data_IF_940588774774
#
_entry.id   IF_940588774774
#
_cell.length_a   1.000
_cell.length_b   1.000
_cell.length_c   1.000
_cell.angle_alpha   90.00
_cell.angle_beta   90.00
_cell.angle_gamma   90.00
#
_symmetry.space_group_name_H-M   'P 1'
#
loop_
_entity.id
_entity.type
_entity.pdbx_description
1 polymer ?
#
# COMPACT_ATOMS: atom_id res chain seq x y z
N UNK A 1 5.18 58.64 8.91
CA UNK A 1 4.67 56.71 9.52
C UNK A 1 4.80 56.83 7.71
N UNK A 2 5.25 55.79 6.84
CA UNK A 2 5.27 55.15 5.38
C UNK A 2 3.97 54.57 5.83
N UNK A 3 3.24 54.71 4.35
CA UNK A 3 2.16 53.67 4.45
C UNK A 3 2.78 52.42 3.71
N UNK A 4 2.70 51.55 4.65
CA UNK A 4 2.87 50.38 3.43
C UNK A 4 2.08 49.77 2.64
N UNK A 5 2.05 49.59 1.64
CA UNK A 5 0.91 49.00 0.58
C UNK A 5 0.23 47.78 1.07
N UNK A 6 -1.24 48.13 1.00
CA UNK A 6 -1.85 46.72 0.76
C UNK A 6 -1.63 45.82 0.18
N UNK A 7 -1.26 44.68 0.87
CA UNK A 7 -1.10 42.99 0.02
C UNK A 7 -2.32 43.06 -0.43
N UNK A 8 -2.01 42.70 -2.03
CA UNK A 8 -3.57 42.50 -2.36
C UNK A 8 -3.26 41.13 -2.82
N UNK A 9 -3.59 40.52 -1.80
CA UNK A 9 -3.36 38.75 -1.75
C UNK A 9 -4.03 38.01 -3.36
N UNK A 10 -3.52 38.27 -4.47
CA UNK A 10 -3.46 36.95 -5.01
C UNK A 10 -2.67 35.66 -4.52
N UNK A 11 -3.88 34.79 -4.19
CA UNK A 11 -3.88 33.74 -3.92
C UNK A 11 -2.73 33.19 -5.01
N UNK A 12 -1.73 32.61 -4.71
CA UNK A 12 -1.25 32.18 -5.46
C UNK A 12 -1.58 30.71 -6.25
N UNK A 13 -2.04 31.09 -7.37
CA UNK A 13 -2.53 29.96 -8.27
C UNK A 13 -1.77 29.09 -8.44
N UNK A 14 -0.98 27.59 -8.40
CA UNK A 14 -0.93 26.94 -8.09
C UNK A 14 -1.06 26.72 -9.77
N UNK A 15 -0.23 26.27 -11.34
CA UNK A 15 -0.45 25.71 -12.20
C UNK A 15 -1.02 24.42 -11.92
N UNK A 16 -2.04 24.41 -12.71
CA UNK A 16 -2.76 22.89 -13.02
C UNK A 16 -2.04 21.70 -13.68
N UNK A 17 -2.45 20.84 -12.56
CA UNK A 17 -1.45 20.08 -12.68
C UNK A 17 -2.02 18.53 -13.74
N UNK A 18 -1.47 18.36 -14.82
CA UNK A 18 -1.87 17.09 -15.78
C UNK A 18 -1.58 15.35 -15.11
N UNK A 19 -1.86 15.05 -15.60
CA UNK A 19 -1.92 13.74 -15.50
C UNK A 19 -0.54 13.14 -16.02
N UNK A 20 -0.33 13.50 -17.07
CA UNK A 20 1.55 12.79 -17.17
C UNK A 20 2.21 13.51 -16.12
N UNK A 21 2.25 14.98 -15.28
CA UNK A 21 2.85 15.59 -14.34
C UNK A 21 2.78 14.33 -12.91
N UNK A 22 1.89 13.79 -12.48
CA UNK A 22 1.24 12.21 -11.92
C UNK A 22 2.39 11.69 -12.24
N UNK A 23 2.31 11.16 -13.71
CA UNK A 23 2.46 9.61 -13.87
C UNK A 23 4.14 9.87 -14.44
N UNK A 24 4.83 11.23 -14.45
CA UNK A 24 6.08 11.51 -14.07
C UNK A 24 6.34 11.16 -12.87
N UNK A 25 5.87 11.29 -11.98
CA UNK A 25 6.46 11.16 -10.68
C UNK A 25 5.97 9.67 -10.07
N UNK A 26 5.18 8.31 -10.88
CA UNK A 26 5.34 7.28 -10.46
C UNK A 26 6.96 6.77 -10.74
N UNK A 27 6.89 5.39 -9.23
CA UNK A 27 8.42 4.52 -9.35
C UNK A 27 8.67 4.13 -10.99
N UNK A 28 8.26 3.50 -11.10
CA UNK A 28 8.43 3.10 -12.84
C UNK A 28 8.89 3.86 -13.69
N UNK A 29 8.38 5.09 -13.71
CA UNK A 29 8.91 5.82 -14.47
C UNK A 29 10.33 6.90 -13.95
N UNK A 30 10.65 6.84 -13.16
CA UNK A 30 11.98 7.33 -12.55
C UNK A 30 12.96 6.63 -12.35
N UNK A 31 12.43 5.21 -11.73
CA UNK A 31 13.45 4.49 -10.72
C UNK A 31 14.00 3.92 -11.98
N UNK A 32 13.76 4.03 -13.23
CA UNK A 32 15.10 3.50 -14.04
C UNK A 32 16.36 4.13 -14.64
N UNK A 33 15.38 5.34 -14.40
CA UNK A 33 16.91 6.44 -14.42
C UNK A 33 17.72 7.01 -13.98
N UNK A 34 17.61 6.40 -12.17
CA UNK A 34 18.33 6.66 -11.26
C UNK A 34 18.65 5.68 -10.51
N UNK A 35 18.58 4.35 -11.22
CA UNK A 35 18.51 3.30 -10.31
C UNK A 35 19.93 3.18 -9.89
N UNK A 36 21.10 3.39 -10.03
CA UNK A 36 22.63 3.00 -9.63
C UNK A 36 22.37 4.44 -8.31
N UNK A 37 21.53 5.16 -7.94
CA UNK A 37 21.30 5.82 -6.49
C UNK A 37 20.56 5.46 -6.04
N UNK A 38 19.35 4.98 -5.95
CA UNK A 38 18.29 4.08 -5.34
C UNK A 38 19.00 3.19 -4.71
N UNK A 39 18.12 2.44 -3.96
CA UNK A 39 17.58 1.13 -3.15
C UNK A 39 17.17 0.10 -3.90
N UNK A 40 18.06 -0.56 -3.94
CA UNK A 40 17.82 -1.94 -4.85
C UNK A 40 16.21 -2.35 -4.82
N UNK A 41 15.42 -2.35 -5.99
CA UNK A 41 14.12 -2.49 -6.20
C UNK A 41 13.41 -3.32 -6.86
N UNK A 42 12.16 -3.73 -6.64
CA UNK A 42 11.58 -4.94 -7.40
C UNK A 42 10.49 -4.19 -8.25
N UNK A 43 9.93 -4.19 -9.51
CA UNK A 43 8.55 -3.50 -9.84
C UNK A 43 8.02 -4.81 -10.46
N UNK A 44 6.80 -5.18 -9.73
CA UNK A 44 5.73 -6.46 -10.18
C UNK A 44 4.86 -5.17 -10.58
N UNK A 45 4.38 -5.48 -12.25
CA UNK A 45 2.95 -4.97 -12.90
C UNK A 45 1.93 -6.06 -12.08
N UNK A 46 0.89 -5.06 -11.68
CA UNK A 46 -0.41 -5.54 -11.06
C UNK A 46 -1.31 -6.01 -12.32
N UNK A 47 -2.22 -7.26 -12.35
CA UNK A 47 -2.94 -7.45 -13.37
C UNK A 47 -4.42 -7.09 -12.59
N UNK A 48 -5.40 -7.11 -13.11
CA UNK A 48 -6.78 -6.60 -12.94
C UNK A 48 -7.26 -7.12 -12.00
N UNK A 49 -7.06 -8.64 -11.93
CA UNK A 49 -7.38 -9.32 -10.39
C UNK A 49 -6.89 -9.12 -9.42
N UNK A 50 -5.66 -8.57 -9.19
CA UNK A 50 -5.24 -8.12 -7.83
C UNK A 50 -5.88 -7.08 -7.75
N UNK A 51 -5.64 -5.84 -8.69
CA UNK A 51 -6.20 -4.87 -8.56
C UNK A 51 -7.86 -4.86 -8.15
N UNK A 52 -8.38 -6.00 -8.21
CA UNK A 52 -9.66 -6.08 -8.19
C UNK A 52 -9.69 -6.72 -6.61
N UNK A 53 -9.08 -7.62 -6.35
CA UNK A 53 -8.81 -8.55 -4.81
C UNK A 53 -8.10 -7.02 -3.93
N UNK A 54 -7.38 -6.08 -4.12
CA UNK A 54 -7.13 -4.98 -3.74
C UNK A 54 -7.87 -4.04 -2.84
N UNK A 55 -8.89 -3.80 -3.84
CA UNK A 55 -9.74 -3.05 -3.86
C UNK A 55 -11.22 -3.56 -3.47
N UNK A 56 -11.39 -5.19 -3.04
CA UNK A 56 -12.73 -5.76 -2.49
C UNK A 56 -12.84 -5.66 -1.32
N UNK A 57 -14.44 -5.64 -0.10
CA UNK A 57 -14.14 -5.71 1.16
C UNK A 57 -13.68 -7.00 1.52
N UNK A 58 -13.17 -6.77 2.72
CA UNK A 58 -12.87 -8.49 3.51
C UNK A 58 -11.60 -8.65 3.20
N UNK A 59 -10.91 -9.22 3.76
CA UNK A 59 -9.16 -9.88 3.71
C UNK A 59 -9.26 -11.17 3.85
N UNK A 60 -8.93 -11.68 2.61
CA UNK A 60 -8.57 -13.37 2.03
C UNK A 60 -7.32 -13.25 2.35
N UNK A 61 -6.68 -14.28 2.96
CA UNK A 61 -5.09 -14.40 3.05
C UNK A 61 -4.83 -15.27 2.20
N UNK A 62 -3.54 -15.58 1.42
CA UNK A 62 -3.36 -16.97 0.72
C UNK A 62 -3.63 -18.31 1.89
N UNK A 63 -3.75 -19.39 1.57
CA UNK A 63 -3.62 -20.82 2.04
C UNK A 63 -2.14 -21.19 2.41
N UNK A 64 -1.74 -21.06 1.39
CA UNK A 64 -0.17 -21.96 1.19
C UNK A 64 0.87 -20.96 2.43
N UNK A 65 0.33 -20.40 2.46
CA UNK A 65 1.81 -19.29 3.73
C UNK A 65 1.30 -19.94 5.60
N UNK A 66 2.29 -20.15 6.21
CA UNK A 66 2.16 -20.70 7.56
C UNK A 66 1.19 -19.20 7.83
N UNK A 67 0.29 -19.75 9.08
CA UNK A 67 -0.68 -18.86 9.53
C UNK A 67 0.26 -17.56 11.09
N UNK A 68 -0.49 -16.63 10.80
CA UNK A 68 0.83 -15.96 11.32
C UNK A 68 0.18 -16.45 12.96
N UNK A 69 -0.81 -17.22 13.15
CA UNK A 69 -1.44 -17.70 14.70
C UNK A 69 -0.42 -18.62 14.85
N UNK A 70 0.54 -19.32 14.52
CA UNK A 70 1.34 -20.14 14.54
C UNK A 70 2.16 -20.51 15.99
N UNK A 71 1.77 -18.90 16.82
CA UNK A 71 2.41 -19.23 17.95
C UNK A 71 1.60 -19.73 19.33
N UNK A 72 1.90 -21.30 19.33
CA UNK A 72 1.05 -22.34 20.01
C UNK A 72 0.89 -21.86 21.37
N UNK A 73 0.42 -20.44 22.37
CA UNK A 73 -0.37 -20.85 23.12
C UNK A 73 -0.98 -22.12 23.62
N UNK A 74 -1.38 -22.90 24.07
CA UNK A 74 -2.04 -24.20 24.11
C UNK A 74 -2.58 -23.74 25.27
N UNK A 75 -3.80 -22.73 25.32
CA UNK A 75 -5.18 -22.84 25.96
C UNK A 75 -6.10 -23.92 25.53
N UNK A 76 -5.69 -24.84 26.64
CA UNK A 76 -7.17 -25.84 26.49
C UNK A 76 -7.94 -25.12 27.49
N UNK A 77 -9.09 -24.93 26.77
CA UNK A 77 -10.38 -24.56 27.51
C UNK A 77 -10.85 -25.87 28.20
N UNK A 78 -10.60 -26.22 29.18
CA UNK A 78 -11.46 -27.43 30.04
C UNK A 78 -13.04 -27.06 29.87
N UNK A 79 -13.44 -28.34 29.40
CA UNK A 79 -14.61 -28.66 29.47
C UNK A 79 -15.60 -28.26 30.15
N UNK A 80 -16.17 -27.50 30.16
CA UNK A 80 -17.11 -27.07 31.37
C UNK A 80 -18.65 -27.56 31.00
N UNK A 81 -19.06 -28.70 30.94
CA UNK A 81 -20.41 -28.95 30.82
C UNK A 81 -21.20 -28.26 31.28
N UNK A 82 -22.11 -27.68 30.19
CA UNK A 82 -23.17 -26.83 30.72
C UNK A 82 -24.37 -27.10 29.69
N UNK A 83 -25.47 -27.38 30.30
CA UNK A 83 -27.38 -27.53 30.10
C UNK A 83 -27.45 -26.98 28.90
N UNK A 84 -28.24 -27.34 28.15
CA UNK A 84 -28.64 -26.65 26.78
C UNK A 84 -30.26 -25.43 27.19
N UNK A 85 -29.85 -24.19 27.29
CA UNK A 85 -30.35 -23.19 26.91
C UNK A 85 -31.73 -22.98 25.92
N UNK A 86 -32.90 -22.84 26.37
CA UNK A 86 -34.38 -23.22 25.24
C UNK A 86 -33.70 -21.84 24.26
N UNK A 87 -33.68 -22.10 22.79
CA UNK A 87 -33.85 -21.22 21.87
C UNK A 87 -34.88 -20.21 21.57
N UNK A 88 -34.92 -18.74 22.01
CA UNK A 88 -35.88 -18.05 21.78
C UNK A 88 -35.99 -18.12 19.90
N UNK A 89 -36.90 -18.11 19.33
CA UNK A 89 -37.20 -17.76 18.05
C UNK A 89 -37.43 -16.45 17.92
N UNK A 90 -36.32 -15.59 17.31
CA UNK A 90 -36.55 -14.27 16.64
C UNK A 90 -36.41 -14.04 15.18
N UNK A 91 -37.40 -14.66 14.63
CA UNK A 91 -37.15 -14.38 12.95
C UNK A 91 -37.03 -13.21 12.32
N UNK A 92 -36.10 -12.73 12.45
CA UNK A 92 -35.41 -11.77 11.17
C UNK A 92 -35.04 -12.31 10.17
N UNK A 93 -36.26 -12.10 9.17
CA UNK A 93 -35.54 -12.61 7.41
C UNK A 93 -34.74 -11.46 6.87
N UNK A 94 -33.78 -11.41 7.22
CA UNK A 94 -32.62 -10.59 6.48
C UNK A 94 -32.37 -11.79 5.29
N UNK A 95 -32.73 -11.61 4.70
CA UNK A 95 -32.27 -12.51 3.40
C UNK A 95 -30.84 -12.25 3.29
N UNK A 96 -29.62 -12.77 3.81
CA UNK A 96 -28.08 -12.70 3.72
C UNK A 96 -28.00 -13.32 2.21
N UNK A 97 -28.03 -12.28 0.97
CA UNK A 97 -27.29 -13.18 -0.10
C UNK A 97 -25.98 -13.96 0.70
N UNK A 98 -25.86 -15.11 0.20
CA UNK A 98 -24.46 -15.84 0.56
C UNK A 98 -23.49 -16.18 -0.84
N UNK A 99 -22.99 -14.82 0.05
CA UNK A 99 -21.50 -14.37 -0.70
C UNK A 99 -20.96 -15.37 -1.17
N UNK A 100 -20.68 -16.02 -2.65
CA UNK A 100 -19.99 -16.90 -2.82
C UNK A 100 -18.41 -16.58 -2.31
N UNK A 101 -18.00 -17.61 -2.00
CA UNK A 101 -16.67 -17.91 -1.38
C UNK A 101 -15.72 -16.97 -1.94
N UNK A 102 -15.09 -16.16 -1.34
CA UNK A 102 -14.10 -15.61 -2.03
C UNK A 102 -12.47 -16.36 -2.28
N UNK A 103 -12.35 -16.77 -3.33
CA UNK A 103 -11.06 -17.45 -3.61
C UNK A 103 -9.97 -16.39 -2.92
N UNK A 104 -8.41 -17.36 -2.36
CA UNK A 104 -7.37 -16.56 -1.78
C UNK A 104 -6.30 -16.46 -2.91
N UNK A 105 -5.44 -15.71 -2.64
CA UNK A 105 -4.62 -15.09 -3.73
C UNK A 105 -3.75 -15.43 -4.41
N UNK A 106 -3.51 -17.02 -3.73
CA UNK A 106 -2.45 -18.05 -4.70
C UNK A 106 -3.32 -18.86 -5.45
N UNK A 107 -4.75 -19.63 -5.19
CA UNK A 107 -5.85 -19.74 -6.33
C UNK A 107 -6.07 -18.64 -6.92
N UNK A 108 -6.07 -17.38 -6.95
CA UNK A 108 -6.93 -16.44 -7.67
C UNK A 108 -5.87 -15.87 -8.92
N UNK A 109 -4.66 -15.54 -8.60
CA UNK A 109 -3.69 -14.87 -8.99
C UNK A 109 -2.41 -15.46 -9.30
N UNK A 110 -1.71 -17.06 -9.05
CA UNK A 110 -0.70 -17.65 -8.77
C UNK A 110 0.68 -17.35 -8.77
N UNK A 111 0.20 -16.63 -10.31
CA UNK A 111 1.72 -16.18 -10.86
C UNK A 111 2.36 -14.97 -10.05
N UNK A 112 1.80 -14.09 -10.08
CA UNK A 112 1.61 -13.04 -9.10
C UNK A 112 2.02 -13.57 -7.69
N UNK A 113 1.60 -14.01 -6.94
CA UNK A 113 1.47 -14.62 -5.64
C UNK A 113 3.24 -15.37 -5.85
N UNK A 114 3.25 -15.76 -7.07
CA UNK A 114 4.96 -16.85 -7.03
C UNK A 114 5.50 -15.49 -7.20
N UNK A 115 5.21 -14.86 -7.69
CA UNK A 115 6.64 -13.58 -8.37
C UNK A 115 6.65 -13.15 -7.10
N UNK A 116 5.89 -12.78 -6.65
CA UNK A 116 5.76 -12.11 -5.22
C UNK A 116 6.97 -12.58 -4.07
N UNK A 117 6.56 -13.87 -3.67
CA UNK A 117 7.48 -14.67 -2.99
C UNK A 117 9.03 -14.94 -3.65
N UNK A 118 9.67 -14.70 -4.98
CA UNK A 118 10.53 -15.02 -5.11
C UNK A 118 11.42 -14.05 -4.94
N UNK A 119 10.50 -12.51 -5.52
CA UNK A 119 11.02 -11.21 -5.15
C UNK A 119 11.37 -10.61 -3.48
N UNK A 120 10.78 -11.52 -2.66
CA UNK A 120 11.06 -11.14 -0.91
C UNK A 120 12.18 -12.27 -0.96
N UNK A 121 12.84 -13.19 -1.23
CA UNK A 121 13.61 -14.21 -1.41
C UNK A 121 14.66 -13.24 -1.87
N UNK A 122 14.52 -12.78 -3.15
CA UNK A 122 15.86 -12.03 -4.25
C UNK A 122 16.18 -10.88 -3.28
N UNK A 123 15.25 -9.93 -2.60
CA UNK A 123 15.80 -9.41 -1.96
C UNK A 123 15.86 -9.15 -0.30
N UNK A 124 16.36 -10.63 -0.02
CA UNK A 124 16.97 -11.00 1.27
C UNK A 124 15.39 -11.08 2.42
N UNK A 125 14.41 -11.62 1.73
CA UNK A 125 13.40 -12.23 2.58
C UNK A 125 12.81 -11.14 3.73
N UNK A 126 13.40 -9.91 3.53
CA UNK A 126 12.47 -9.09 4.26
C UNK A 126 12.47 -7.61 3.53
N UNK A 127 11.03 -7.15 3.44
CA UNK A 127 10.81 -6.72 2.49
C UNK A 127 9.66 -5.28 2.85
N UNK A 128 9.86 -4.28 2.45
CA UNK A 128 8.86 -2.92 2.44
C UNK A 128 8.03 -2.96 0.94
N UNK A 129 6.41 -2.76 1.27
CA UNK A 129 5.80 -3.03 -0.21
C UNK A 129 5.53 -0.90 0.11
N UNK A 130 5.31 -0.97 -1.45
CA UNK A 130 4.71 0.28 -1.89
C UNK A 130 3.86 0.25 -3.31
N UNK A 131 2.93 1.00 -3.70
CA UNK A 131 2.34 1.12 -5.34
C UNK A 131 3.60 1.89 -5.76
N UNK A 132 3.10 2.74 -6.48
CA UNK A 132 3.62 3.55 -7.90
C UNK A 132 3.63 5.37 -7.28
N UNK A 133 3.60 5.45 -6.26
CA UNK A 133 3.19 6.49 -5.06
C UNK A 133 3.61 6.26 -4.01
N UNK A 134 2.25 6.09 -3.16
CA UNK A 134 2.31 5.48 -1.60
C UNK A 134 2.83 4.30 -1.60
N UNK A 135 3.16 4.48 0.33
CA UNK A 135 3.07 3.06 0.94
C UNK A 135 2.56 3.16 2.21
N UNK A 136 2.01 1.78 2.43
CA UNK A 136 1.07 1.74 3.18
C UNK A 136 0.79 2.23 4.87
N UNK A 137 1.51 2.98 4.81
CA UNK A 137 2.32 3.86 6.58
C UNK A 137 0.96 4.06 7.39
N UNK A 138 -0.70 4.58 6.79
CA UNK A 138 -1.35 4.34 7.59
C UNK A 138 -2.00 3.20 8.38
N UNK A 139 -1.38 1.84 7.34
CA UNK A 139 -1.94 0.36 7.73
C UNK A 139 -0.52 -0.30 8.79
N UNK A 140 0.36 0.41 9.37
CA UNK A 140 1.34 -0.38 10.15
C UNK A 140 0.95 -0.75 11.75
N UNK A 141 0.17 -0.48 11.61
CA UNK A 141 -0.68 -0.79 12.88
C UNK A 141 -1.43 -2.32 12.58
N UNK A 142 -1.68 -2.68 11.93
CA UNK A 142 -1.68 -4.16 11.55
C UNK A 142 -0.63 -5.19 11.00
N UNK A 143 0.25 -4.28 11.27
CA UNK A 143 1.45 -5.57 10.34
C UNK A 143 2.06 -5.81 11.39
N UNK A 144 2.10 -7.62 11.62
CA UNK A 144 2.61 -8.72 12.64
C UNK A 144 3.81 -8.20 12.68
N UNK A 145 4.59 -6.99 12.59
CA UNK A 145 5.53 -7.34 12.47
C UNK A 145 6.20 -5.69 13.38
N UNK A 146 5.61 -5.58 14.53
CA UNK A 146 6.12 -4.54 15.42
C UNK A 146 5.35 -3.15 15.10
N UNK A 147 4.26 -2.82 14.21
CA UNK A 147 3.91 -1.59 13.70
C UNK A 147 4.62 -0.97 12.72
N UNK A 148 5.39 -2.23 11.92
CA UNK A 148 6.91 -1.53 10.77
C UNK A 148 5.81 -1.41 9.23
N UNK A 149 6.56 -1.38 8.29
CA UNK A 149 6.34 -1.98 7.17
C UNK A 149 7.07 -3.46 6.28
N UNK A 150 7.72 -3.94 7.45
CA UNK A 150 8.39 -5.17 7.38
C UNK A 150 7.76 -6.31 7.19
N UNK A 151 7.73 -7.10 5.56
CA UNK A 151 7.28 -8.24 5.17
C UNK A 151 8.31 -9.05 4.69
N UNK A 152 8.09 -10.41 5.23
CA UNK A 152 8.57 -11.61 5.13
C UNK A 152 8.13 -11.99 4.04
N UNK A 153 6.26 -12.42 4.04
CA UNK A 153 5.79 -13.30 3.27
C UNK A 153 4.74 -12.08 2.17
N UNK A 154 4.30 -12.74 1.37
CA UNK A 154 2.83 -12.15 0.74
C UNK A 154 1.65 -11.71 1.23
N UNK A 155 1.48 -12.98 2.17
CA UNK A 155 0.29 -12.53 3.15
C UNK A 155 0.72 -11.27 3.73
N UNK A 156 2.03 -10.69 4.48
CA UNK A 156 2.21 -9.57 5.27
C UNK A 156 1.79 -8.07 4.32
N UNK A 157 3.04 -8.63 3.06
CA UNK A 157 1.93 -7.32 2.10
C UNK A 157 0.64 -7.23 1.68
N UNK A 158 0.00 -8.55 1.41
CA UNK A 158 -1.51 -8.28 1.19
C UNK A 158 -2.74 -7.18 2.14
N UNK A 159 -2.14 -8.09 3.72
CA UNK A 159 -2.48 -7.50 4.86
C UNK A 159 -2.31 -5.80 4.64
N UNK A 160 -1.45 -5.36 4.41
CA UNK A 160 -0.59 -4.15 4.78
C UNK A 160 -1.67 -3.56 3.40
N UNK A 161 -1.73 -4.10 2.16
CA UNK A 161 -2.61 -3.23 0.56
C UNK A 161 -3.69 -2.88 1.26
N UNK A 162 -4.17 -4.20 1.37
CA UNK A 162 -6.08 -4.08 1.83
C UNK A 162 -6.07 -3.24 2.95
N UNK A 163 -5.16 -3.04 4.12
CA UNK A 163 -5.92 -2.15 5.25
C UNK A 163 -5.32 -0.14 4.83
N UNK A 164 -4.39 -0.41 3.59
CA UNK A 164 -4.30 1.23 3.43
C UNK A 164 -5.16 2.07 2.77
N UNK A 165 -5.80 3.20 3.22
CA UNK A 165 -6.50 4.35 2.36
C UNK A 165 -5.18 4.66 1.40
N UNK A 166 -4.26 4.90 1.46
CA UNK A 166 -3.57 5.25 0.94
C UNK A 166 -3.30 4.77 -0.48
N UNK A 167 -3.27 2.94 -0.40
CA UNK A 167 -3.20 2.24 -1.80
C UNK A 167 -4.63 2.18 -2.38
N UNK A 168 -5.72 2.81 -1.71
CA UNK A 168 -6.93 2.66 -2.25
C UNK A 168 -7.02 4.22 -3.22
N UNK A 169 -6.32 5.22 -2.65
CA UNK A 169 -6.31 6.15 -3.24
C UNK A 169 -5.47 5.93 -4.62
N UNK A 170 -4.68 5.49 -4.51
CA UNK A 170 -3.06 5.08 -5.52
C UNK A 170 -4.04 4.82 -7.22
N UNK A 171 -4.73 3.76 -6.27
CA UNK A 171 -5.50 2.61 -7.70
C UNK A 171 -6.44 3.60 -8.16
N UNK A 172 -7.41 4.45 -7.22
CA UNK A 172 -8.64 4.79 -7.19
C UNK A 172 -8.68 6.02 -8.22
N UNK A 173 -7.71 6.95 -6.99
CA UNK A 173 -8.06 8.26 -6.57
C UNK A 173 -6.69 9.31 -7.39
N UNK A 174 -5.70 8.70 -7.89
CA UNK A 174 -4.11 9.38 -8.23
C UNK A 174 -5.08 10.33 -9.29
N UNK A 175 -5.51 10.62 -10.19
CA UNK A 175 -5.91 11.71 -10.67
C UNK A 175 -6.74 12.92 -10.96
N UNK A 176 -7.51 12.54 -9.55
CA UNK A 176 -8.28 13.63 -9.00
C UNK A 176 -7.67 14.79 -8.95
N UNK A 177 -8.22 16.09 -9.23
CA UNK A 177 -7.54 17.23 -9.13
C UNK A 177 -7.08 17.31 -10.71
N UNK A 178 -6.71 16.62 -11.20
CA UNK A 178 -5.94 16.85 -12.86
C UNK A 178 -7.10 17.60 -13.84
N UNK A 179 -6.00 18.28 -14.62
CA UNK A 179 -6.67 18.85 -16.00
C UNK A 179 -7.48 17.33 -16.75
N UNK A 180 -8.62 17.48 -17.30
CA UNK A 180 -9.08 17.00 -18.33
C UNK A 180 -8.02 16.42 -19.43
N UNK A 181 -7.24 17.23 -19.61
CA UNK A 181 -6.07 16.65 -21.33
C UNK A 181 -5.97 14.81 -20.83
N UNK A 182 -6.20 14.08 -21.92
CA UNK A 182 -5.72 12.62 -21.51
C UNK A 182 -4.35 12.34 -21.55
N UNK A 183 -3.99 11.47 -20.62
CA UNK A 183 -2.08 11.15 -20.42
C UNK A 183 -1.58 11.26 -21.53
N UNK A 184 -0.66 10.95 -21.96
CA UNK A 184 0.08 10.65 -23.04
C UNK A 184 0.82 9.03 -22.87
N UNK A 185 0.91 8.28 -21.93
CA UNK A 185 0.80 6.81 -21.61
C UNK A 185 -0.24 6.63 -20.97
N UNK A 186 -0.63 5.11 -20.88
CA UNK A 186 -1.30 4.30 -19.72
C UNK A 186 -0.93 4.19 -18.43
N UNK A 187 -1.66 4.81 -17.25
CA UNK A 187 -1.28 3.75 -15.90
C UNK A 187 -1.59 2.25 -16.17
N UNK A 188 -0.22 2.11 -15.18
CA UNK A 188 -0.16 0.73 -15.12
C UNK A 188 -0.09 0.45 -13.44
N UNK A 189 -0.51 -0.12 -12.65
CA UNK A 189 -0.53 -0.31 -11.19
C UNK A 189 0.71 -0.89 -11.02
N UNK A 190 1.85 -0.71 -10.17
CA UNK A 190 2.41 -1.04 -9.55
C UNK A 190 2.83 -1.52 -8.02
N UNK A 191 3.20 -2.57 -8.08
CA UNK A 191 3.96 -3.20 -6.62
C UNK A 191 5.21 -3.18 -6.58
N UNK A 192 5.84 -2.17 -5.59
CA UNK A 192 7.13 -2.16 -5.40
C UNK A 192 7.25 -2.69 -4.36
N UNK A 193 8.56 -3.85 -4.62
CA UNK A 193 9.04 -4.30 -3.42
C UNK A 193 10.75 -3.70 -2.93
N UNK A 194 10.95 -3.23 -2.27
CA UNK A 194 12.16 -2.95 -1.67
C UNK A 194 12.94 -3.95 -0.32
N UNK A 195 14.12 -4.04 0.15
CA UNK A 195 14.38 -4.33 1.22
C UNK A 195 14.22 -3.64 2.17
N UNK A 196 13.66 -4.08 3.19
CA UNK A 196 13.46 -3.96 4.55
C UNK A 196 14.67 -3.31 4.98
N UNK A 197 14.91 -2.04 5.98
CA UNK A 197 15.97 -1.65 6.50
C UNK A 197 15.20 -0.29 7.66
N UNK A 198 15.66 -0.25 8.91
CA UNK A 198 15.02 1.10 9.70
C UNK A 198 16.00 2.22 9.29
N UNK A 199 15.93 3.15 8.95
CA UNK A 199 17.04 4.33 8.72
C UNK A 199 16.83 5.11 9.84
N UNK A 200 18.13 5.40 10.00
CA UNK A 200 18.81 6.31 11.47
C UNK A 200 17.91 7.99 10.98
N UNK A 201 17.22 8.02 11.76
CA UNK A 201 16.56 9.80 11.82
C UNK A 201 17.37 10.32 11.07
N UNK A 202 18.34 10.62 11.54
CA UNK A 202 19.30 11.85 11.62
C UNK A 202 20.03 11.84 10.48
N UNK A 203 19.66 10.85 9.41
CA UNK A 203 20.09 10.58 7.97
C UNK A 203 19.56 10.72 7.07
N UNK A 204 18.15 10.96 7.37
CA UNK A 204 16.93 11.34 6.39
C UNK A 204 16.57 13.03 6.39
N UNK A 205 16.95 13.25 5.02
CA UNK A 205 16.56 14.64 4.94
C UNK A 205 15.61 14.92 3.76
N UNK A 206 14.94 16.00 3.51
CA UNK A 206 14.04 16.20 2.40
C UNK A 206 14.53 17.09 1.50
N UNK A 207 14.92 16.88 0.42
CA UNK A 207 15.78 18.07 -0.91
C UNK A 207 14.83 18.37 -1.44
N UNK A 208 14.68 19.99 -1.47
CA UNK A 208 14.28 21.00 -2.30
C UNK A 208 14.75 20.85 -3.97
N UNK A 209 14.03 20.67 -4.83
CA UNK A 209 15.00 20.81 -6.67
C UNK A 209 14.39 21.32 -7.18
N UNK A 210 14.83 22.62 -7.72
CA UNK A 210 14.00 23.73 -8.99
C UNK A 210 15.04 23.85 -10.14
N UNK A 211 14.54 23.66 -11.33
CA UNK A 211 15.09 24.04 -12.35
C UNK A 211 16.40 23.02 -12.62
N UNK A 212 16.45 21.62 -11.99
CA UNK A 212 17.97 21.21 -11.75
C UNK A 212 18.53 21.25 -10.68
N UNK A 213 18.67 22.47 -10.23
CA UNK A 213 19.63 22.53 -8.66
C UNK A 213 18.94 22.72 -7.66
N UNK A 214 19.59 22.09 -6.55
CA UNK A 214 19.02 21.82 -5.26
C UNK A 214 19.11 23.03 -4.80
N UNK A 215 17.79 23.60 -4.22
CA UNK A 215 17.21 24.79 -3.70
C UNK A 215 17.53 24.98 -2.02
N UNK A 216 17.41 23.58 -1.22
CA UNK A 216 17.35 23.74 -0.35
C UNK A 216 17.11 22.28 0.65
N UNK A 217 17.81 22.00 1.84
CA UNK A 217 17.78 20.64 2.49
C UNK A 217 16.88 20.92 3.41
N UNK A 218 16.30 20.25 4.57
CA UNK A 218 16.06 20.35 6.09
C UNK A 218 16.11 18.55 6.07
N UNK A 219 16.53 18.29 7.30
CA UNK A 219 16.14 17.35 8.35
C UNK A 219 14.29 16.74 8.22
N UNK A 220 14.53 15.53 8.29
CA UNK A 220 12.80 15.05 8.35
C UNK A 220 12.73 14.60 9.67
N UNK A 221 12.44 15.43 10.91
CA UNK A 221 11.94 15.02 11.67
C UNK A 221 10.63 14.33 11.64
#
# INVERSE_FOLDING_TARGET
MPHLPADNGAALAFPPVSKDHILNCAYDSWFPKYRSSCLKSRIIPLTPDVVSYLLEDGIVLADDEPSLDADEDEWHASAATGTPRPQQDDSSDDEEEAEEPKLPPNQRFPETHNLIKEKIAELGGAVAPKLNWSSPKDAKWISPHQNTLKCTSPNDIYLLLKSSSFVSHDLVHAFDGCTAAPASRPFTPGLILRPFFTPHVALEFRCFVKDRSLIGISSRD
#
